data_IF_226794445936
#
_entry.id   IF_226794445936
#
_cell.length_a   1.000
_cell.length_b   1.000
_cell.length_c   1.000
_cell.angle_alpha   90.00
_cell.angle_beta   90.00
_cell.angle_gamma   90.00
#
_symmetry.space_group_name_H-M   'P 1'
#
loop_
_entity.id
_entity.type
_entity.pdbx_description
1 polymer ?
#
# COMPACT_ATOMS: atom_id res chain seq x y z
N UNK A 1 32.13 -18.33 6.96
CA UNK A 1 30.85 -17.70 6.30
C UNK A 1 30.13 -16.93 6.47
N UNK A 2 30.21 -15.53 7.11
CA UNK A 2 29.19 -14.49 7.59
C UNK A 2 27.98 -14.00 6.74
N UNK A 3 27.24 -14.45 6.09
CA UNK A 3 26.45 -13.81 5.37
C UNK A 3 24.69 -14.45 5.26
N UNK A 4 24.71 -15.39 6.34
CA UNK A 4 23.55 -15.52 6.72
C UNK A 4 22.75 -15.74 7.98
N UNK A 5 23.93 -14.72 8.62
CA UNK A 5 23.43 -14.31 10.47
C UNK A 5 22.59 -12.58 10.47
N UNK A 6 22.86 -11.76 9.03
CA UNK A 6 22.39 -10.77 9.09
C UNK A 6 21.06 -10.72 8.88
N UNK A 7 20.42 -11.74 8.50
CA UNK A 7 19.00 -11.97 7.83
C UNK A 7 18.53 -12.33 8.65
N UNK A 8 18.91 -12.81 10.04
CA UNK A 8 17.81 -13.49 10.81
C UNK A 8 17.12 -12.22 11.40
N UNK A 9 17.99 -10.70 11.79
CA UNK A 9 17.95 -10.32 13.17
C UNK A 9 16.57 -9.02 12.88
N UNK A 10 15.86 -9.05 11.56
CA UNK A 10 14.94 -8.07 11.51
C UNK A 10 13.39 -9.18 11.50
N UNK A 11 13.19 -9.90 12.12
CA UNK A 11 11.98 -10.54 12.36
C UNK A 11 11.98 -11.07 14.03
N UNK A 12 11.36 -10.20 14.84
CA UNK A 12 11.46 -10.54 16.40
C UNK A 12 9.97 -10.55 15.94
N UNK A 13 9.59 -12.20 15.59
CA UNK A 13 8.69 -12.32 16.19
C UNK A 13 8.89 -13.29 17.57
N UNK A 14 8.27 -12.58 18.53
CA UNK A 14 8.79 -13.20 19.75
C UNK A 14 8.02 -14.20 20.62
N UNK A 15 6.66 -14.66 19.78
CA UNK A 15 6.21 -15.42 19.69
C UNK A 15 5.73 -15.67 18.78
N UNK A 16 5.00 -17.41 18.36
CA UNK A 16 4.47 -18.50 17.80
C UNK A 16 3.43 -19.25 18.47
N UNK A 17 2.48 -18.41 18.01
CA UNK A 17 1.33 -19.45 18.48
C UNK A 17 0.37 -20.39 17.49
N UNK A 18 0.64 -21.73 18.16
CA UNK A 18 -0.17 -22.36 17.41
C UNK A 18 -1.30 -22.94 18.27
N UNK A 19 -2.29 -22.78 18.12
CA UNK A 19 -3.76 -23.12 18.38
C UNK A 19 -4.95 -24.64 18.31
N UNK A 20 -4.23 -25.49 17.79
CA UNK A 20 -4.82 -26.54 17.50
C UNK A 20 -3.83 -28.13 17.65
N UNK A 21 -4.56 -29.06 18.73
CA UNK A 21 -3.99 -30.02 19.30
C UNK A 21 -3.45 -30.80 18.42
N UNK A 22 -4.13 -30.90 17.29
CA UNK A 22 -3.31 -31.68 15.57
C UNK A 22 -2.20 -31.90 15.63
N UNK A 23 -1.51 -30.81 15.77
CA UNK A 23 -0.39 -30.00 15.39
C UNK A 23 1.01 -30.81 16.26
N UNK A 24 0.60 -31.17 17.52
CA UNK A 24 1.96 -31.55 18.68
C UNK A 24 2.53 -33.41 18.11
N UNK A 25 1.64 -33.96 17.13
CA UNK A 25 1.84 -35.29 16.63
C UNK A 25 3.42 -34.62 15.55
N UNK A 26 3.02 -33.79 14.44
CA UNK A 26 3.60 -33.56 13.88
C UNK A 26 4.93 -32.78 14.44
N UNK A 27 4.75 -32.19 15.17
CA UNK A 27 5.85 -31.18 15.69
C UNK A 27 6.75 -32.07 16.33
N UNK A 28 6.88 -32.74 16.95
CA UNK A 28 7.52 -34.43 17.34
C UNK A 28 8.24 -34.64 16.14
N UNK A 29 8.26 -34.71 15.19
CA UNK A 29 8.60 -35.59 14.08
C UNK A 29 9.82 -34.08 13.51
N UNK A 30 9.10 -32.51 13.60
CA UNK A 30 9.91 -32.04 13.06
C UNK A 30 10.45 -31.11 13.75
N UNK A 31 10.33 -31.05 15.05
CA UNK A 31 11.47 -30.38 16.41
C UNK A 31 12.68 -30.36 16.13
N UNK A 32 13.38 -31.39 15.47
CA UNK A 32 14.41 -31.84 15.56
C UNK A 32 15.12 -31.49 14.19
N UNK A 33 14.27 -30.74 12.95
CA UNK A 33 14.61 -30.17 11.83
C UNK A 33 14.42 -28.47 11.93
N UNK A 34 14.41 -27.75 13.72
CA UNK A 34 14.20 -26.38 13.64
C UNK A 34 15.61 -26.12 14.49
N UNK A 35 15.69 -24.93 14.22
CA UNK A 35 17.04 -24.46 15.55
C UNK A 35 16.58 -24.18 16.85
N UNK A 36 17.46 -24.56 18.02
CA UNK A 36 17.01 -24.44 19.35
C UNK A 36 16.62 -22.96 19.76
N UNK A 37 16.80 -21.81 19.23
CA UNK A 37 16.63 -20.69 19.31
C UNK A 37 15.25 -20.60 18.93
N UNK A 38 14.70 -21.28 17.87
CA UNK A 38 13.22 -20.94 17.16
C UNK A 38 12.30 -22.31 17.88
N UNK A 39 13.00 -23.11 18.30
CA UNK A 39 12.12 -23.78 19.15
C UNK A 39 11.43 -23.33 20.40
N UNK A 40 12.02 -22.70 20.98
CA UNK A 40 12.19 -22.06 22.00
C UNK A 40 10.85 -20.75 22.02
N UNK A 41 10.78 -20.32 21.20
CA UNK A 41 9.74 -19.28 20.62
C UNK A 41 8.38 -19.70 19.90
N UNK A 42 8.29 -21.31 20.05
CA UNK A 42 6.94 -21.97 19.74
C UNK A 42 6.26 -22.46 21.16
N UNK A 43 4.97 -21.44 21.12
CA UNK A 43 4.11 -21.68 22.63
C UNK A 43 3.12 -22.66 21.75
N UNK A 44 2.53 -23.64 22.01
CA UNK A 44 1.18 -24.39 22.06
C UNK A 44 0.58 -24.10 23.02
N UNK A 45 -0.95 -23.30 22.54
CA UNK A 45 -1.85 -22.98 23.73
C UNK A 45 -2.80 -24.10 23.94
N UNK A 46 -2.87 -24.79 24.83
CA UNK A 46 -4.15 -25.38 25.30
C UNK A 46 -5.50 -25.16 25.19
N UNK A 47 -5.50 -23.81 25.72
CA UNK A 47 -6.54 -22.93 25.91
C UNK A 47 -6.41 -21.59 24.96
N UNK A 48 -7.58 -21.09 24.50
CA UNK A 48 -7.76 -19.98 23.65
C UNK A 48 -7.21 -18.56 24.58
N UNK A 49 -7.88 -19.02 25.76
CA UNK A 49 -7.39 -17.39 26.90
C UNK A 49 -5.85 -17.92 27.44
N UNK A 50 -5.58 -18.47 26.90
CA UNK A 50 -3.80 -18.67 26.96
C UNK A 50 -3.36 -17.31 26.15
N UNK A 51 -3.82 -16.70 24.99
CA UNK A 51 -3.42 -15.93 24.44
C UNK A 51 -3.40 -14.54 24.57
N UNK A 52 -3.84 -14.15 25.95
CA UNK A 52 -4.18 -13.44 26.49
C UNK A 52 -3.43 -13.04 27.88
N UNK A 53 -2.15 -13.82 27.71
CA UNK A 53 -0.45 -13.82 28.28
C UNK A 53 0.19 -13.13 27.33
N UNK A 54 -0.16 -13.08 25.94
CA UNK A 54 0.73 -12.87 25.00
C UNK A 54 0.38 -11.52 24.08
N UNK A 55 -1.11 -11.32 24.23
CA UNK A 55 -1.54 -10.40 23.34
C UNK A 55 -2.71 -9.54 24.35
N UNK A 56 -2.52 -8.20 24.56
CA UNK A 56 -3.86 -8.33 24.81
C UNK A 56 -5.19 -8.09 24.32
N UNK A 57 -6.55 -8.46 25.19
CA UNK A 57 -7.59 -8.63 24.52
C UNK A 57 -8.12 -7.18 23.42
N UNK A 58 -7.80 -6.13 23.71
CA UNK A 58 -8.14 -5.41 22.46
C UNK A 58 -7.62 -4.94 21.74
N UNK A 59 -6.40 -5.59 21.92
CA UNK A 59 -5.21 -6.08 20.20
C UNK A 59 -6.01 -7.52 19.55
N UNK A 60 -6.47 -8.07 20.19
CA UNK A 60 -6.73 -9.51 19.51
C UNK A 60 -8.13 -9.31 18.90
N UNK A 61 -8.58 -10.41 17.98
CA UNK A 61 -9.62 -9.96 16.79
C UNK A 61 -10.38 -10.95 17.53
N UNK A 62 -12.14 -10.47 17.64
CA UNK A 62 -13.31 -11.15 18.14
C UNK A 62 -12.77 -13.31 17.75
N UNK A 63 -12.79 -13.82 16.64
CA UNK A 63 -12.59 -14.93 15.98
C UNK A 63 -11.91 -15.78 17.25
N UNK A 64 -10.95 -14.45 17.76
CA UNK A 64 -9.53 -15.58 18.55
C UNK A 64 -9.56 -14.93 20.05
N UNK A 65 -11.11 -14.60 20.43
CA UNK A 65 -11.99 -14.40 21.85
C UNK A 65 -11.39 -13.13 22.35
N UNK A 66 -10.86 -11.82 21.30
CA UNK A 66 -10.42 -10.79 21.81
C UNK A 66 -11.70 -9.82 21.56
N UNK A 67 -11.27 -8.65 21.31
CA UNK A 67 -12.27 -7.30 21.54
C UNK A 67 -12.32 -6.46 20.16
N UNK A 68 -11.20 -6.91 19.55
CA UNK A 68 -10.66 -6.12 18.52
C UNK A 68 -11.60 -6.82 17.07
N UNK A 69 -12.23 -5.84 16.44
CA UNK A 69 -13.14 -6.43 15.30
C UNK A 69 -12.62 -7.17 14.15
N UNK A 70 -13.16 -8.19 14.00
CA UNK A 70 -12.24 -9.17 12.89
C UNK A 70 -12.02 -8.65 11.79
N UNK A 71 -10.50 -8.97 11.02
CA UNK A 71 -10.76 -8.37 9.78
C UNK A 71 -11.87 -8.59 8.65
N UNK A 72 -12.69 -8.05 7.90
CA UNK A 72 -13.30 -8.37 6.57
C UNK A 72 -12.72 -7.36 5.65
N UNK A 73 -12.02 -8.14 4.77
CA UNK A 73 -12.06 -7.78 3.44
C UNK A 73 -13.13 -7.53 2.71
N UNK A 74 -13.00 -5.71 1.86
CA UNK A 74 -13.74 -5.28 1.41
C UNK A 74 -13.64 -5.37 -0.36
N UNK A 75 -13.82 -6.45 -1.19
CA UNK A 75 -13.51 -6.53 -2.42
C UNK A 75 -13.72 -5.19 -2.85
N UNK A 76 -13.20 -5.20 -4.24
CA UNK A 76 -13.07 -4.06 -5.51
C UNK A 76 -14.92 -4.28 -5.91
N UNK A 77 -15.30 -3.08 -6.00
CA UNK A 77 -16.66 -3.17 -6.55
C UNK A 77 -16.75 -2.97 -7.95
N UNK A 78 -18.19 -3.11 -8.59
CA UNK A 78 -18.15 -3.35 -10.01
C UNK A 78 -17.80 -1.42 -10.99
N UNK A 79 -17.66 -0.42 -10.10
CA UNK A 79 -17.46 0.54 -10.68
C UNK A 79 -16.22 0.55 -10.56
N UNK A 80 -15.38 -0.01 -9.74
CA UNK A 80 -13.67 0.26 -9.43
C UNK A 80 -13.02 -1.04 -10.52
N UNK A 81 -13.40 -2.06 -11.20
CA UNK A 81 -13.24 -2.51 -12.09
C UNK A 81 -13.28 -1.93 -13.47
N UNK A 82 -14.82 -1.82 -13.53
CA UNK A 82 -14.72 -0.69 -14.72
C UNK A 82 -14.06 0.20 -15.09
N UNK A 83 -14.06 1.33 -13.88
CA UNK A 83 -12.62 2.23 -14.14
C UNK A 83 -11.01 1.73 -14.46
N UNK A 84 -10.75 0.53 -13.44
CA UNK A 84 -9.57 -0.10 -13.86
C UNK A 84 -9.54 -0.47 -15.34
N UNK A 85 -10.74 -1.10 -15.79
CA UNK A 85 -10.21 -1.32 -17.12
C UNK A 85 -10.64 -0.92 -18.49
N UNK A 86 -10.96 0.57 -18.15
CA UNK A 86 -11.04 1.95 -18.84
C UNK A 86 -10.10 2.60 -18.60
N UNK A 87 -8.86 2.48 -17.56
CA UNK A 87 -7.44 3.51 -17.30
C UNK A 87 -6.83 2.46 -18.23
N UNK A 88 -6.86 1.02 -17.93
CA UNK A 88 -5.92 -0.17 -18.82
C UNK A 88 -6.18 -0.25 -20.19
N UNK A 89 -7.16 0.43 -20.61
CA UNK A 89 -7.57 0.62 -22.62
C UNK A 89 -7.11 2.03 -23.08
N UNK A 90 -6.44 3.33 -22.20
CA UNK A 90 -6.33 3.98 -22.80
C UNK A 90 -5.02 4.00 -22.44
N UNK A 91 -4.43 3.12 -23.56
CA UNK A 91 -2.87 3.42 -23.73
C UNK A 91 -2.10 4.39 -24.21
N UNK A 92 -2.93 5.22 -24.91
CA UNK A 92 -2.40 6.86 -25.52
C UNK A 92 -2.58 7.93 -24.88
N UNK A 93 -3.80 7.97 -23.88
CA UNK A 93 -3.87 8.92 -23.11
C UNK A 93 -2.63 8.27 -21.43
N UNK A 94 -2.51 7.25 -21.55
CA UNK A 94 -1.51 7.07 -20.21
C UNK A 94 -0.17 7.38 -21.13
N UNK A 95 0.55 7.22 -22.17
CA UNK A 95 1.97 8.05 -22.38
C UNK A 95 2.12 9.21 -22.48
N UNK A 96 0.41 9.67 -23.26
CA UNK A 96 1.01 10.95 -23.20
C UNK A 96 0.77 12.32 -21.48
N UNK A 97 0.18 11.99 -20.66
CA UNK A 97 0.13 12.01 -18.92
C UNK A 97 1.39 11.23 -18.73
N UNK A 98 2.38 10.45 -18.67
CA UNK A 98 3.01 9.48 -18.57
C UNK A 98 4.29 11.07 -18.91
N UNK A 99 4.53 11.58 -19.92
CA UNK A 99 5.44 12.09 -20.99
C UNK A 99 5.14 13.50 -20.00
N UNK A 100 4.09 14.27 -19.93
CA UNK A 100 4.13 15.60 -19.03
C UNK A 100 4.37 15.18 -17.41
N UNK A 101 4.08 14.15 -16.93
CA UNK A 101 4.99 14.24 -15.24
C UNK A 101 5.99 13.94 -15.70
N UNK A 102 6.68 13.33 -16.23
CA UNK A 102 8.26 13.11 -16.31
C UNK A 102 8.89 14.66 -16.75
N UNK A 103 8.26 15.09 -17.93
CA UNK A 103 8.79 17.13 -18.17
C UNK A 103 8.64 17.24 -16.91
N UNK A 104 7.84 17.52 -16.02
CA UNK A 104 7.20 18.72 -14.69
C UNK A 104 8.31 17.56 -13.38
N UNK A 105 8.45 16.55 -13.64
CA UNK A 105 9.55 16.33 -12.73
C UNK A 105 11.03 16.50 -12.96
N UNK A 106 11.64 16.51 -14.00
CA UNK A 106 12.58 16.60 -14.91
C UNK A 106 13.17 18.65 -14.94
N UNK A 107 11.84 18.90 -14.61
CA UNK A 107 12.09 20.86 -14.50
C UNK A 107 12.40 21.05 -13.07
N UNK A 108 11.25 20.20 -12.12
CA UNK A 108 11.12 20.41 -10.96
C UNK A 108 12.85 19.56 -10.04
N UNK A 109 13.33 18.95 -10.78
CA UNK A 109 14.91 18.57 -10.25
C UNK A 109 15.61 19.44 -10.65
N UNK A 110 15.86 20.26 -11.71
CA UNK A 110 16.70 20.88 -12.57
C UNK A 110 16.53 22.11 -12.01
N UNK A 111 15.41 22.51 -11.07
CA UNK A 111 15.36 24.13 -10.35
C UNK A 111 15.50 23.49 -8.61
N UNK A 112 15.51 22.50 -8.43
CA UNK A 112 15.52 22.27 -7.20
C UNK A 112 17.71 21.91 -6.97
N UNK A 113 17.94 21.56 -8.26
CA UNK A 113 19.57 21.43 -8.29
C UNK A 113 20.48 22.59 -8.13
N UNK A 114 19.96 23.72 -8.91
CA UNK A 114 20.38 24.99 -8.67
C UNK A 114 20.45 25.36 -7.62
N UNK A 115 18.93 25.08 -6.94
CA UNK A 115 18.81 25.61 -5.38
C UNK A 115 19.78 24.99 -4.18
N UNK A 116 19.93 23.38 -4.55
CA UNK A 116 21.24 22.93 -3.97
C UNK A 116 22.60 23.24 -4.29
N UNK A 117 22.90 23.69 -5.34
CA UNK A 117 24.09 24.68 -5.51
C UNK A 117 24.42 25.97 -5.38
N UNK A 118 23.55 26.24 -4.54
CA UNK A 118 23.86 27.63 -3.56
C UNK A 118 22.89 29.04 -4.14
N UNK A 119 22.14 28.22 -5.32
CA UNK A 119 21.19 29.56 -5.88
C UNK A 119 20.00 30.02 -5.07
N UNK A 120 19.75 31.14 -3.89
CA UNK A 120 18.97 31.27 -3.16
C UNK A 120 17.95 32.11 -3.72
N UNK A 121 17.92 33.24 -4.52
CA UNK A 121 17.39 34.27 -5.33
C UNK A 121 16.01 34.19 -5.07
N UNK A 122 15.40 34.90 -4.93
CA UNK A 122 13.87 35.31 -4.72
C UNK A 122 13.16 34.14 -6.12
N UNK A 123 13.67 34.57 -7.37
CA UNK A 123 13.42 33.99 -8.48
C UNK A 123 13.24 32.66 -8.71
N UNK A 124 14.47 31.57 -8.11
CA UNK A 124 14.68 30.81 -8.37
C UNK A 124 13.57 30.09 -7.06
N UNK A 125 13.47 30.54 -5.97
CA UNK A 125 12.70 29.99 -4.75
C UNK A 125 11.40 30.45 -5.39
N UNK A 126 10.65 31.36 -6.15
CA UNK A 126 9.39 31.09 -6.74
C UNK A 126 8.90 30.27 -7.67
N UNK A 127 10.06 29.62 -9.11
CA UNK A 127 10.16 29.15 -9.72
C UNK A 127 9.93 27.61 -9.34
N UNK A 128 11.10 27.09 -8.02
CA UNK A 128 10.57 26.02 -7.30
C UNK A 128 9.01 25.52 -6.78
N UNK A 129 8.77 26.69 -6.05
CA UNK A 129 7.20 26.67 -5.72
C UNK A 129 6.55 26.01 -6.64
N UNK A 130 6.44 27.21 -7.53
CA UNK A 130 5.93 26.80 -9.08
C UNK A 130 6.02 25.43 -10.11
N UNK A 131 7.50 25.09 -9.92
CA UNK A 131 7.70 23.73 -10.56
C UNK A 131 7.55 22.53 -9.55
N UNK A 132 6.58 22.57 -8.07
CA UNK A 132 6.39 21.96 -7.09
C UNK A 132 5.22 21.74 -7.52
N UNK A 133 4.12 22.66 -7.78
CA UNK A 133 2.88 22.85 -8.32
C UNK A 133 2.64 22.19 -9.89
N UNK A 134 3.49 22.22 -10.09
CA UNK A 134 3.38 21.66 -11.92
C UNK A 134 3.52 19.68 -11.61
N UNK A 135 4.26 19.52 -10.66
CA UNK A 135 4.81 18.31 -10.35
C UNK A 135 3.95 17.64 -10.25
N UNK A 136 3.22 18.03 -8.52
CA UNK A 136 2.03 17.88 -8.00
C UNK A 136 0.90 17.32 -8.99
N UNK A 137 0.63 18.44 -9.10
CA UNK A 137 -0.64 18.73 -10.52
C UNK A 137 -0.40 17.42 -11.95
N UNK A 138 0.53 17.20 -12.45
CA UNK A 138 0.86 16.04 -13.48
C UNK A 138 0.68 14.83 -12.66
N UNK A 139 1.23 14.51 -11.50
CA UNK A 139 1.22 13.45 -10.67
C UNK A 139 -0.11 12.99 -10.56
N UNK A 140 -1.40 13.96 -10.58
CA UNK A 140 -2.37 13.58 -9.80
C UNK A 140 -3.49 12.93 -11.09
N UNK A 141 -3.02 13.48 -12.53
CA UNK A 141 -3.35 13.25 -13.31
C UNK A 141 -3.00 11.97 -13.81
N UNK A 142 -1.61 11.56 -13.78
CA UNK A 142 -1.32 10.15 -13.97
C UNK A 142 -1.63 8.80 -13.01
N UNK A 143 -1.83 9.78 -11.80
CA UNK A 143 -1.98 8.65 -10.86
C UNK A 143 -3.45 7.75 -11.09
N UNK A 144 -4.75 7.82 -12.10
CA UNK A 144 -5.46 6.78 -11.95
C UNK A 144 -4.98 5.84 -13.23
N UNK A 145 -3.78 6.05 -13.96
CA UNK A 145 -3.37 4.88 -14.76
C UNK A 145 -2.24 4.22 -14.08
N UNK A 146 -1.97 4.08 -13.19
CA UNK A 146 -0.64 3.52 -12.37
C UNK A 146 -1.34 3.18 -11.31
N UNK A 147 -2.35 3.18 -10.75
CA UNK A 147 -2.86 3.33 -8.98
C UNK A 147 -4.28 3.21 -9.18
N UNK A 148 -5.05 2.56 -8.33
CA UNK A 148 -6.30 2.03 -7.90
C UNK A 148 -6.57 2.20 -6.61
N UNK A 149 -8.27 2.37 -6.82
CA UNK A 149 -8.82 2.29 -4.89
C UNK A 149 -8.13 0.86 -4.01
N UNK A 150 -7.49 1.02 -3.40
CA UNK A 150 -7.18 0.05 -2.31
C UNK A 150 -7.76 -0.01 -1.27
N UNK A 151 -8.05 -1.18 -0.41
CA UNK A 151 -8.82 -1.62 0.77
C UNK A 151 -9.37 -0.35 1.43
N UNK A 152 -7.70 0.35 1.82
CA UNK A 152 -7.81 1.34 2.94
C UNK A 152 -9.14 2.67 1.98
N UNK A 153 -9.25 2.79 0.78
CA UNK A 153 -9.94 3.70 0.30
C UNK A 153 -11.19 3.09 0.45
N UNK A 154 -11.81 1.79 0.20
CA UNK A 154 -13.25 1.05 0.51
C UNK A 154 -13.36 1.33 2.08
N UNK A 155 -12.77 1.33 2.62
CA UNK A 155 -12.96 1.12 4.06
C UNK A 155 -13.05 2.73 4.86
N UNK A 156 -12.86 3.25 3.64
CA UNK A 156 -12.70 5.19 4.42
C UNK A 156 -11.56 5.68 5.12
N UNK A 157 -10.49 4.71 5.86
CA UNK A 157 -9.62 5.30 6.17
C UNK A 157 -8.53 6.33 5.29
N UNK A 158 -8.23 6.17 3.80
CA UNK A 158 -7.97 7.17 3.24
C UNK A 158 -8.84 7.40 2.17
N UNK A 159 -8.88 8.91 2.21
CA UNK A 159 -10.28 9.49 1.54
C UNK A 159 -9.28 10.62 0.52
N UNK A 160 -9.18 10.07 -0.16
CA UNK A 160 -8.35 10.73 -1.63
C UNK A 160 -9.02 11.16 -2.68
N UNK A 161 -9.48 12.25 -2.94
CA UNK A 161 -10.70 13.47 -4.21
C UNK A 161 -9.85 12.56 -5.22
N UNK A 162 -8.89 12.53 -5.74
CA UNK A 162 -8.13 12.19 -7.48
C UNK A 162 -8.89 11.07 -7.58
N UNK A 163 -9.30 9.96 -7.33
CA UNK A 163 -10.25 9.11 -7.67
C UNK A 163 -11.43 9.45 -8.48
N UNK A 164 -12.06 9.97 -7.48
CA UNK A 164 -13.48 10.61 -7.60
C UNK A 164 -13.55 11.54 -8.99
N UNK A 165 -12.43 12.64 -8.80
CA UNK A 165 -12.07 13.55 -9.71
C UNK A 165 -11.99 12.81 -11.33
N UNK A 166 -11.11 12.26 -10.84
CA UNK A 166 -10.73 11.37 -12.15
C UNK A 166 -11.75 10.42 -13.30
N UNK A 167 -12.45 9.59 -11.80
CA UNK A 167 -12.98 9.28 -12.31
C UNK A 167 -14.52 9.78 -13.16
N UNK A 168 -14.70 10.69 -12.34
CA UNK A 168 -15.72 12.13 -13.01
C UNK A 168 -15.35 12.26 -14.78
N UNK A 169 -14.17 12.89 -14.86
CA UNK A 169 -13.31 13.06 -15.93
C UNK A 169 -13.53 11.97 -17.03
N UNK A 170 -13.90 10.83 -16.61
CA UNK A 170 -13.63 9.67 -17.80
C UNK A 170 -14.98 9.47 -17.97
N UNK A 171 -16.02 9.84 -17.08
CA UNK A 171 -17.06 9.87 -17.58
C UNK A 171 -18.04 10.10 -18.85
N UNK A 172 -17.53 12.03 -18.10
CA UNK A 172 -17.92 12.96 -19.08
C UNK A 172 -17.48 12.35 -20.13
N UNK A 173 -15.94 11.66 -20.84
CA UNK A 173 -15.30 11.67 -21.92
C UNK A 173 -16.03 10.74 -23.12
N UNK A 174 -16.96 9.76 -21.94
CA UNK A 174 -17.32 8.52 -22.42
C UNK A 174 -18.60 8.85 -23.20
N UNK A 175 -19.64 9.83 -21.72
CA UNK A 175 -20.61 10.46 -22.72
C UNK A 175 -20.72 11.37 -23.70
N UNK A 176 -19.48 11.75 -23.87
CA UNK A 176 -19.67 12.88 -24.82
C UNK A 176 -19.26 11.82 -26.60
N UNK A 177 -18.64 10.88 -26.42
CA UNK A 177 -18.34 9.79 -27.44
C UNK A 177 -20.02 9.18 -28.10
N UNK A 178 -20.65 8.87 -26.88
CA UNK A 178 -22.25 8.40 -27.49
C UNK A 178 -22.88 9.40 -28.02
N UNK A 179 -23.12 10.32 -27.98
CA UNK A 179 -23.79 11.59 -28.55
C UNK A 179 -23.43 12.17 -29.65
N UNK A 180 -22.18 11.56 -30.15
CA UNK A 180 -21.53 11.58 -31.87
C UNK A 180 -21.97 10.79 -32.82
N UNK A 181 -23.09 9.86 -32.49
CA UNK A 181 -24.20 9.24 -33.76
C UNK A 181 -25.05 9.76 -34.22
#
# INVERSE_FOLDING_TARGET
MPLISILFALLQFEVIIATHVKDVRCWAIIKHWVDPVIQNKIHFLKHEEELFEFIDPPNLPKRLHGTHPDYKYIPPTTEDNTMLAAFRADKQGRKIVRAAHRKAARHYLNVTLKWAHGDESETLLEERKQATKQLRDSFEEFVPYIHTRTYYHRMGVINEPIFDVAYKKLRHRNEFKIVQF
#
